data_IF_230460389126
#
_entry.id   IF_230460389126
#
_cell.length_a   1.000
_cell.length_b   1.000
_cell.length_c   1.000
_cell.angle_alpha   90.00
_cell.angle_beta   90.00
_cell.angle_gamma   90.00
#
_symmetry.space_group_name_H-M   'P 1'
#
loop_
_entity.id
_entity.type
_entity.pdbx_description
1 polymer ?
#
# COMPACT_ATOMS: atom_id res chain seq x y z
N UNK A 1 -3.47 -9.30 29.20
CA UNK A 1 -4.06 -9.37 27.25
C UNK A 1 -3.04 -10.53 27.05
N UNK A 2 -3.10 -10.36 26.05
CA UNK A 2 -2.23 -11.68 25.37
C UNK A 2 -0.90 -10.63 24.75
N UNK A 3 0.30 -11.30 24.98
CA UNK A 3 1.48 -10.27 24.75
C UNK A 3 1.54 -10.23 23.14
N UNK A 4 1.81 -9.27 22.39
CA UNK A 4 1.56 -8.27 21.39
C UNK A 4 2.91 -8.30 20.90
N UNK A 5 3.25 -9.44 19.36
CA UNK A 5 4.84 -9.69 18.69
C UNK A 5 4.56 -9.19 17.82
N UNK A 6 3.97 -8.79 17.01
CA UNK A 6 3.92 -8.33 15.58
C UNK A 6 2.91 -7.03 15.64
N UNK A 7 3.36 -6.21 14.29
CA UNK A 7 2.63 -4.73 13.68
C UNK A 7 2.29 -4.87 12.24
N UNK A 8 1.57 -5.33 11.43
CA UNK A 8 1.16 -5.09 10.30
C UNK A 8 0.70 -3.93 9.58
N UNK A 9 1.87 -3.03 9.28
CA UNK A 9 1.09 -1.73 8.94
C UNK A 9 1.03 -1.83 7.44
N UNK A 10 -0.42 -0.64 7.34
CA UNK A 10 -0.36 -0.15 5.66
C UNK A 10 0.39 0.93 5.38
N UNK A 11 0.81 1.31 4.04
CA UNK A 11 1.14 2.18 3.72
C UNK A 11 0.23 3.47 3.60
N UNK A 12 -0.23 3.41 2.39
CA UNK A 12 -1.07 4.62 1.48
C UNK A 12 -2.13 5.36 2.91
N UNK A 13 -2.05 6.15 2.86
CA UNK A 13 -3.15 7.07 3.58
C UNK A 13 -3.31 6.58 5.38
N UNK A 14 -2.34 5.77 5.41
CA UNK A 14 -1.81 5.29 6.74
C UNK A 14 -0.36 5.51 7.24
N UNK A 15 0.95 4.91 6.76
CA UNK A 15 2.18 6.05 7.05
C UNK A 15 2.61 7.18 6.15
N UNK A 16 1.57 7.59 4.80
CA UNK A 16 2.32 8.46 4.22
C UNK A 16 0.99 8.63 3.67
N UNK A 17 0.80 9.72 2.99
CA UNK A 17 -0.46 10.34 1.73
C UNK A 17 0.35 10.23 0.35
N UNK A 18 0.12 9.95 -0.33
CA UNK A 18 0.27 10.29 -1.69
C UNK A 18 -1.41 11.15 -2.75
N UNK A 19 -0.66 11.67 -3.16
CA UNK A 19 -0.78 13.03 -4.32
C UNK A 19 -0.99 12.06 -5.83
N UNK A 20 -2.07 11.21 -5.79
CA UNK A 20 -2.38 10.80 -7.63
C UNK A 20 -2.87 11.55 -8.30
N UNK A 21 -2.88 13.12 -8.18
CA UNK A 21 -3.89 13.88 -9.45
C UNK A 21 -2.78 13.96 -10.20
N UNK A 22 -1.01 14.45 -10.10
CA UNK A 22 -0.22 14.51 -11.05
C UNK A 22 -0.53 13.03 -11.89
N UNK A 23 -0.32 11.92 -11.85
CA UNK A 23 -0.36 10.83 -12.26
C UNK A 23 -1.67 10.88 -13.01
N UNK A 24 -2.67 10.91 -12.92
CA UNK A 24 -3.57 11.13 -13.85
C UNK A 24 -3.73 12.41 -14.54
N UNK A 25 -2.63 13.37 -14.45
CA UNK A 25 -3.09 14.78 -15.63
C UNK A 25 -1.65 14.46 -16.34
N UNK A 26 -0.41 13.81 -16.00
CA UNK A 26 0.49 13.87 -16.88
C UNK A 26 0.99 12.47 -17.53
N UNK A 27 0.89 11.39 -17.30
CA UNK A 27 1.01 10.29 -17.93
C UNK A 27 0.23 10.27 -19.37
N UNK A 28 -1.43 10.30 -19.02
CA UNK A 28 -2.04 10.59 -20.27
C UNK A 28 -1.74 11.33 -21.33
N UNK A 29 -0.95 12.58 -20.76
CA UNK A 29 -0.41 13.71 -21.93
C UNK A 29 0.85 12.88 -22.67
N UNK A 30 1.89 12.68 -21.87
CA UNK A 30 3.13 11.67 -22.37
C UNK A 30 2.65 10.57 -23.01
N UNK A 31 1.80 9.64 -23.04
CA UNK A 31 1.23 9.12 -23.80
C UNK A 31 0.55 8.54 -24.79
N UNK A 32 0.36 10.75 -24.57
CA UNK A 32 -0.40 10.58 -26.72
C UNK A 32 -1.81 10.74 -26.27
N UNK A 33 -2.59 10.38 -25.20
CA UNK A 33 -3.79 9.87 -24.75
C UNK A 33 -4.51 10.62 -24.33
N UNK A 34 -5.91 10.86 -24.76
CA UNK A 34 -7.51 11.47 -23.60
C UNK A 34 -7.06 11.05 -22.15
N UNK A 35 -7.29 11.54 -21.00
CA UNK A 35 -7.72 11.57 -19.49
C UNK A 35 -8.70 10.32 -19.93
N UNK A 36 -10.34 9.92 -20.53
CA UNK A 36 -11.12 9.12 -20.85
C UNK A 36 -10.19 7.79 -21.15
N UNK A 37 -9.44 7.44 -22.00
CA UNK A 37 -9.34 6.56 -22.54
C UNK A 37 -8.19 6.06 -21.90
N UNK A 38 -6.94 6.68 -20.98
CA UNK A 38 -6.32 6.62 -19.71
C UNK A 38 -7.12 5.61 -19.14
N UNK A 39 -7.59 6.42 -18.26
CA UNK A 39 -8.55 6.19 -17.27
C UNK A 39 -9.62 4.50 -17.95
N UNK A 40 -9.70 4.69 -18.53
CA UNK A 40 -10.45 3.20 -19.37
C UNK A 40 -9.33 2.17 -19.29
N UNK A 41 -8.49 2.48 -19.89
CA UNK A 41 -7.31 1.48 -20.03
C UNK A 41 -6.99 0.76 -18.88
N UNK A 42 -6.23 1.88 -17.86
CA UNK A 42 -5.92 2.05 -16.68
C UNK A 42 -6.90 1.02 -16.05
N UNK A 43 -8.09 1.10 -15.89
CA UNK A 43 -9.53 0.35 -15.26
C UNK A 43 -9.53 -1.31 -15.69
N UNK A 44 -8.74 -1.68 -16.73
CA UNK A 44 -8.52 -2.84 -17.30
C UNK A 44 -6.95 -3.75 -16.63
N UNK A 45 -6.53 -2.77 -16.65
CA UNK A 45 -4.79 -3.97 -16.80
C UNK A 45 -4.64 -3.41 -14.76
N UNK A 46 -5.41 -2.53 -14.12
CA UNK A 46 -5.40 -1.95 -12.86
C UNK A 46 -4.96 -3.38 -11.48
N UNK A 47 -6.25 -4.33 -12.11
CA UNK A 47 -5.94 -5.68 -11.12
C UNK A 47 -4.54 -5.90 -11.17
N UNK A 48 -4.10 -6.47 -12.10
CA UNK A 48 -3.16 -7.43 -12.73
C UNK A 48 -2.17 -6.33 -11.98
N UNK A 49 -1.90 -5.24 -12.27
CA UNK A 49 -0.46 -4.46 -11.79
C UNK A 49 -0.38 -4.73 -10.40
N UNK A 50 -1.66 -4.54 -9.71
CA UNK A 50 -1.74 -4.75 -8.55
C UNK A 50 -1.15 -5.94 -7.57
N UNK A 51 -1.77 -7.01 -8.40
CA UNK A 51 -0.93 -8.52 -7.81
C UNK A 51 0.28 -9.20 -8.62
N UNK A 52 1.27 -7.88 -9.33
CA UNK A 52 2.44 -8.30 -10.32
C UNK A 52 2.02 -9.39 -11.26
N UNK A 53 0.72 -9.60 -11.84
CA UNK A 53 0.46 -10.41 -13.06
C UNK A 53 0.88 -9.42 -14.07
N UNK A 54 1.17 -8.10 -14.11
CA UNK A 54 1.95 -7.28 -15.23
C UNK A 54 3.00 -6.74 -14.49
N UNK A 55 3.82 -6.14 -15.27
CA UNK A 55 4.90 -5.01 -14.81
C UNK A 55 3.63 -3.79 -15.65
N UNK A 56 4.45 -2.53 -15.09
CA UNK A 56 4.04 -1.35 -15.32
C UNK A 56 4.69 -1.14 -16.81
N UNK A 57 5.54 -1.25 -17.37
CA UNK A 57 5.53 -1.56 -18.77
C UNK A 57 4.60 -2.21 -19.51
N UNK A 58 4.57 -3.57 -19.11
CA UNK A 58 3.43 -4.56 -19.82
C UNK A 58 1.56 -3.85 -19.50
N UNK A 59 1.65 -2.83 -18.76
CA UNK A 59 0.28 -1.97 -18.17
C UNK A 59 0.34 -1.41 -19.19
N UNK A 60 1.29 -0.40 -19.34
CA UNK A 60 1.69 0.56 -20.39
C UNK A 60 1.56 0.48 -22.20
N UNK A 61 1.62 -0.70 -22.09
CA UNK A 61 1.89 -1.07 -23.42
C UNK A 61 0.63 -2.01 -24.14
N UNK A 62 0.09 -2.29 -23.11
CA UNK A 62 -1.70 -2.39 -23.37
C UNK A 62 -2.41 -1.02 -23.53
N UNK A 63 -2.41 -0.31 -22.16
CA UNK A 63 -3.08 1.10 -21.98
C UNK A 63 -2.70 1.55 -23.55
N UNK A 64 -1.40 1.89 -23.68
CA UNK A 64 -1.02 2.28 -25.38
C UNK A 64 -2.11 1.64 -26.65
N UNK A 65 -1.95 0.52 -26.57
CA UNK A 65 -2.67 -0.24 -27.74
C UNK A 65 -4.42 -0.01 -28.01
N UNK A 66 -4.49 0.11 -26.64
CA UNK A 66 -6.10 0.35 -26.89
C UNK A 66 -6.62 1.86 -27.10
N UNK A 67 -5.78 2.57 -26.73
CA UNK A 67 -6.07 3.67 -26.58
C UNK A 67 -5.18 4.14 -28.21
N UNK A 68 -5.29 3.26 -29.18
CA UNK A 68 -4.47 3.34 -30.50
C UNK A 68 -2.93 3.88 -30.96
N UNK A 69 -2.33 3.94 -29.64
CA UNK A 69 -1.11 4.74 -30.02
C UNK A 69 -0.17 3.11 -29.48
N UNK A 70 0.86 3.05 -30.59
CA UNK A 70 1.91 2.16 -30.70
C UNK A 70 2.95 2.40 -29.77
N UNK A 71 2.84 1.25 -29.35
CA UNK A 71 4.18 0.82 -27.49
C UNK A 71 5.28 0.71 -28.23
N UNK A 72 5.78 2.02 -28.86
CA UNK A 72 7.55 2.19 -28.75
C UNK A 72 8.18 1.88 -27.32
N UNK A 73 9.51 1.08 -27.34
CA UNK A 73 10.11 0.76 -26.11
C UNK A 73 10.86 2.24 -25.82
N UNK A 74 11.01 3.16 -26.54
CA UNK A 74 11.12 4.58 -25.75
C UNK A 74 10.00 5.37 -25.31
N UNK A 75 8.69 5.12 -25.43
CA UNK A 75 7.66 5.50 -25.18
C UNK A 75 7.52 4.92 -23.46
N UNK A 76 7.42 3.42 -23.71
CA UNK A 76 6.78 3.06 -22.59
C UNK A 76 7.83 2.83 -21.49
N UNK A 77 9.17 3.19 -21.65
CA UNK A 77 10.23 3.24 -20.63
C UNK A 77 9.87 4.56 -19.93
N UNK A 78 9.56 5.74 -21.09
CA UNK A 78 9.07 6.92 -20.68
C UNK A 78 8.26 7.13 -18.97
N UNK A 79 7.51 6.44 -19.80
CA UNK A 79 6.24 6.54 -19.12
C UNK A 79 6.26 5.86 -17.40
N UNK A 80 7.20 4.39 -17.95
CA UNK A 80 7.72 3.88 -16.59
C UNK A 80 8.18 4.95 -15.70
N UNK A 81 9.37 5.83 -15.92
CA UNK A 81 10.55 6.19 -14.83
C UNK A 81 9.55 7.40 -14.83
N UNK A 82 8.49 8.36 -15.58
CA UNK A 82 7.61 9.39 -15.36
C UNK A 82 6.74 8.90 -13.92
N UNK A 83 5.87 7.85 -13.90
CA UNK A 83 5.18 7.23 -13.28
C UNK A 83 5.97 7.05 -11.74
N UNK A 84 7.24 6.23 -11.57
CA UNK A 84 7.89 6.19 -10.75
C UNK A 84 8.47 7.41 -10.26
N UNK A 85 8.55 8.53 -10.89
CA UNK A 85 9.20 9.88 -10.37
C UNK A 85 7.95 10.71 -9.43
N UNK A 86 6.75 10.80 -10.33
CA UNK A 86 5.59 11.44 -10.00
C UNK A 86 5.22 10.42 -8.08
N UNK A 87 5.85 9.16 -7.90
CA UNK A 87 5.03 8.31 -6.76
C UNK A 87 6.02 9.05 -5.94
N UNK A 88 7.25 9.18 -6.00
CA UNK A 88 8.51 9.58 -5.24
C UNK A 88 8.31 11.11 -4.89
N UNK A 89 8.19 11.85 -6.11
CA UNK A 89 7.87 13.25 -5.53
C UNK A 89 6.64 13.71 -4.99
N UNK A 90 5.17 13.01 -5.01
CA UNK A 90 3.92 13.11 -4.56
C UNK A 90 3.32 12.47 -3.08
N UNK A 91 4.69 11.59 -2.75
CA UNK A 91 4.45 10.83 -1.26
C UNK A 91 5.06 11.99 -0.57
N UNK A 92 4.15 11.61 1.10
CA UNK A 92 4.45 12.80 2.17
C UNK A 92 4.37 11.87 2.92
N UNK A 93 5.54 11.21 4.51
CA UNK A 93 5.29 10.65 5.37
C UNK A 93 4.42 11.93 6.10
N UNK A 94 3.38 10.59 6.87
CA UNK A 94 2.78 11.66 8.11
C UNK A 94 4.02 11.63 9.11
N UNK A 95 4.25 12.75 10.25
CA UNK A 95 4.81 13.13 11.39
C UNK A 95 4.90 12.11 12.11
N UNK A 96 3.90 11.30 12.46
CA UNK A 96 4.08 10.54 13.62
C UNK A 96 4.52 8.85 12.79
N UNK A 97 4.82 8.61 11.77
CA UNK A 97 5.18 7.64 10.69
C UNK A 97 6.31 6.67 11.29
N UNK A 98 7.45 7.63 11.18
CA UNK A 98 8.81 6.76 11.76
C UNK A 98 8.74 6.90 13.03
N UNK A 99 8.23 7.83 14.14
CA UNK A 99 8.68 7.55 15.11
C UNK A 99 7.89 6.43 15.57
N UNK A 100 6.88 6.40 15.47
CA UNK A 100 5.69 5.03 15.44
C UNK A 100 6.70 3.79 15.36
N UNK A 101 6.95 3.74 14.70
CA UNK A 101 8.03 2.17 13.91
C UNK A 101 9.44 2.24 14.86
N UNK A 102 10.14 2.96 14.70
CA UNK A 102 11.24 3.42 15.90
C UNK A 102 11.07 2.77 17.20
N UNK A 103 9.70 3.49 17.19
CA UNK A 103 9.22 2.78 18.98
C UNK A 103 8.94 1.54 19.03
N UNK A 104 7.86 1.00 17.90
CA UNK A 104 7.65 -0.49 17.81
C UNK A 104 8.77 -1.38 17.86
N UNK A 105 9.93 -0.92 17.02
CA UNK A 105 10.97 -1.89 16.79
C UNK A 105 12.07 -1.69 18.17
N UNK A 106 11.64 -0.60 18.75
CA UNK A 106 12.66 -0.30 20.08
C UNK A 106 12.14 -1.38 21.19
N UNK A 107 10.86 -2.08 21.46
CA UNK A 107 10.07 -2.59 22.37
C UNK A 107 10.13 -4.38 22.04
N UNK A 108 11.13 -4.31 20.57
CA UNK A 108 11.21 -5.56 20.40
C UNK A 108 10.54 -6.39 19.33
N UNK A 109 8.72 -5.72 19.12
CA UNK A 109 7.96 -5.80 17.86
C UNK A 109 8.23 -6.13 17.26
N UNK A 110 8.06 -6.86 15.88
CA UNK A 110 8.40 -7.66 14.65
C UNK A 110 7.14 -6.63 13.89
N UNK A 111 7.88 -6.18 12.89
CA UNK A 111 7.24 -5.11 12.13
C UNK A 111 6.87 -5.99 10.23
N UNK A 112 6.00 -5.88 9.85
CA UNK A 112 5.35 -6.10 8.83
C UNK A 112 4.39 -4.84 8.08
N UNK A 113 5.63 -4.42 7.05
CA UNK A 113 4.54 -3.13 5.97
C UNK A 113 3.42 -4.22 4.93
N UNK A 114 2.56 -4.05 5.26
CA UNK A 114 1.66 -4.60 3.86
C UNK A 114 0.51 -3.64 3.68
N UNK A 115 1.29 -3.58 1.83
CA UNK A 115 0.26 -2.91 1.23
C UNK A 115 0.06 -3.43 -0.28
N UNK A 116 -1.55 -3.14 -0.74
CA UNK A 116 -1.75 -2.86 -1.89
C UNK A 116 -1.41 -1.91 -2.87
N UNK A 117 -0.55 -2.49 -3.86
CA UNK A 117 0.52 -1.65 -4.72
C UNK A 117 0.96 -2.18 -5.91
N UNK A 118 1.71 -1.57 -6.69
CA UNK A 118 2.18 -1.72 -7.60
C UNK A 118 3.72 -1.48 -7.94
N UNK A 119 4.02 -1.66 -8.82
CA UNK A 119 5.64 -1.08 -9.05
C UNK A 119 5.90 0.14 -8.40
N UNK A 120 7.36 0.30 -7.91
CA UNK A 120 7.76 1.27 -7.52
C UNK A 120 7.45 1.68 -5.86
N UNK A 121 6.78 1.02 -5.36
CA UNK A 121 6.58 1.04 -4.01
C UNK A 121 7.44 0.50 -3.14
N UNK A 122 8.17 -0.07 -3.63
CA UNK A 122 9.66 -0.74 -2.72
C UNK A 122 10.49 0.64 -2.78
N UNK A 123 10.60 0.87 -3.73
CA UNK A 123 11.45 2.32 -3.98
C UNK A 123 11.66 3.70 -3.12
N UNK A 124 9.89 3.81 -3.17
CA UNK A 124 9.47 4.75 -2.02
C UNK A 124 9.83 4.45 -0.25
N UNK A 125 9.53 3.12 -0.43
CA UNK A 125 9.53 2.55 1.40
C UNK A 125 11.18 3.11 1.36
N UNK A 126 12.05 2.36 0.44
CA UNK A 126 13.32 2.77 0.74
C UNK A 126 13.81 4.18 0.86
N UNK A 127 13.83 4.55 -0.27
CA UNK A 127 13.77 6.14 -0.38
C UNK A 127 13.71 7.08 0.91
N UNK A 128 12.48 6.36 1.45
CA UNK A 128 12.19 7.16 2.82
C UNK A 128 12.25 6.94 4.55
N UNK A 129 13.62 5.58 3.91
CA UNK A 129 13.83 5.29 5.54
C UNK A 129 12.94 4.13 6.09
N UNK A 130 11.45 4.41 5.82
CA UNK A 130 10.18 2.73 6.09
C UNK A 130 10.76 1.59 5.99
N UNK A 131 11.79 1.04 4.78
CA UNK A 131 12.06 -0.02 4.66
C UNK A 131 13.22 -0.78 5.32
N UNK A 132 13.87 0.33 6.06
CA UNK A 132 15.02 0.08 7.09
C UNK A 132 14.03 -0.26 8.39
N UNK A 133 13.04 -0.28 8.77
CA UNK A 133 12.52 -0.13 10.05
C UNK A 133 11.53 -1.32 10.29
N UNK A 134 11.49 -2.29 9.26
CA UNK A 134 10.54 -3.08 9.03
C UNK A 134 11.27 -4.46 8.49
N UNK A 135 10.67 -5.55 9.30
CA UNK A 135 11.40 -6.98 9.57
C UNK A 135 10.96 -7.77 8.00
N UNK A 136 10.26 -7.33 7.49
CA UNK A 136 9.68 -7.64 6.30
C UNK A 136 8.62 -6.50 5.03
N UNK A 137 8.74 -6.61 4.09
CA UNK A 137 7.67 -6.28 3.40
C UNK A 137 6.84 -6.88 2.60
N UNK A 138 5.84 -6.88 2.71
CA UNK A 138 4.38 -7.81 1.92
C UNK A 138 3.67 -6.78 0.93
N UNK A 139 4.47 -6.92 -0.12
CA UNK A 139 3.37 -5.30 -1.43
C UNK A 139 3.06 -6.72 -1.74
N UNK A 140 1.56 -6.25 -2.54
CA UNK A 140 0.75 -7.23 -3.27
C UNK A 140 1.31 -7.02 -4.51
N UNK A 141 1.88 -6.47 -4.98
CA UNK A 141 2.44 -6.67 -6.60
C UNK A 141 3.49 -7.41 -6.46
N UNK A 142 4.56 -8.14 -5.37
CA UNK A 142 5.47 -8.63 -5.66
C UNK A 142 5.14 -10.72 -5.03
N UNK A 143 3.90 -10.41 -3.79
CA UNK A 143 3.53 -11.79 -2.97
C UNK A 143 2.48 -12.18 -3.98
N UNK A 144 1.71 -11.46 -5.01
CA UNK A 144 0.16 -12.49 -6.26
C UNK A 144 -0.32 -12.47 -4.98
N UNK A 145 -0.96 -11.30 -3.88
CA UNK A 145 -2.20 -11.49 -3.33
C UNK A 145 -2.03 -9.81 -2.70
N UNK A 146 -3.79 -9.71 -2.60
CA UNK A 146 -4.56 -7.87 -1.92
C UNK A 146 -4.93 -8.18 -0.96
N UNK A 147 -4.84 -7.18 0.00
CA UNK A 147 -5.96 -7.27 0.66
C UNK A 147 -7.38 -6.98 0.54
N UNK A 148 -8.17 -7.57 0.61
CA UNK A 148 -8.71 -7.59 2.41
C UNK A 148 -8.45 -9.54 1.99
N UNK A 149 -7.78 -10.11 0.95
CA UNK A 149 -7.80 -11.69 1.04
C UNK A 149 -6.54 -12.17 2.20
N UNK A 150 -7.18 -13.28 2.76
CA UNK A 150 -6.27 -13.78 3.69
C UNK A 150 -4.79 -14.17 3.24
N UNK A 151 -4.30 -14.30 2.27
CA UNK A 151 -2.96 -15.32 2.01
C UNK A 151 -2.18 -13.99 2.00
N UNK A 152 -2.38 -12.76 1.56
CA UNK A 152 -1.43 -11.17 2.24
C UNK A 152 -1.05 -11.54 3.50
N UNK A 153 -1.77 -11.27 4.41
CA UNK A 153 -1.66 -11.50 5.93
C UNK A 153 -1.21 -12.63 6.38
N UNK A 154 -1.37 -13.87 6.01
CA UNK A 154 -0.88 -15.26 6.43
C UNK A 154 0.25 -14.93 5.77
N UNK A 155 0.71 -15.24 4.38
CA UNK A 155 2.04 -14.41 4.32
C UNK A 155 3.16 -13.02 5.09
N UNK A 156 2.56 -12.22 5.12
CA UNK A 156 2.77 -11.78 6.41
C UNK A 156 3.32 -12.07 8.07
N UNK A 157 2.51 -12.83 8.17
CA UNK A 157 2.50 -13.73 9.37
C UNK A 157 3.67 -15.00 9.30
N UNK A 158 3.83 -15.47 8.55
CA UNK A 158 4.55 -16.35 8.54
C UNK A 158 6.12 -16.06 7.91
N UNK A 159 6.41 -14.96 7.31
CA UNK A 159 7.58 -14.18 7.23
C UNK A 159 7.87 -13.27 8.68
N UNK A 160 7.50 -13.47 9.63
CA UNK A 160 7.79 -13.09 10.60
C UNK A 160 7.45 -14.46 12.09
N UNK A 161 6.89 -15.07 11.98
CA UNK A 161 7.09 -16.35 12.44
C UNK A 161 6.37 -16.22 13.86
N UNK A 162 4.56 -15.49 13.28
CA UNK A 162 3.82 -15.02 14.54
C UNK A 162 2.70 -15.17 14.03
N UNK A 163 1.87 -15.99 15.20
CA UNK A 163 0.28 -16.33 15.09
C UNK A 163 -0.42 -15.05 15.23
N UNK A 164 -1.48 -15.06 14.11
CA UNK A 164 -2.25 -13.68 14.22
C UNK A 164 -3.09 -13.18 14.99
N UNK A 165 -3.08 -14.17 16.60
CA UNK A 165 -3.65 -13.76 17.79
C UNK A 165 -2.56 -12.27 18.33
N UNK A 166 -1.82 -12.50 18.00
CA UNK A 166 -0.28 -12.17 18.47
C UNK A 166 0.29 -10.55 17.85
N UNK A 167 -0.80 -10.91 16.67
CA UNK A 167 -0.64 -9.33 15.73
C UNK A 167 -1.99 -8.56 16.18
N UNK A 168 -0.80 -6.86 15.61
CA UNK A 168 -1.77 -5.94 14.81
C UNK A 168 -1.62 -5.09 14.04
N UNK A 169 -2.60 -5.16 13.62
CA UNK A 169 -2.95 -4.74 12.24
C UNK A 169 -3.62 -3.44 11.95
N UNK A 170 -3.00 -2.17 11.59
CA UNK A 170 -3.51 -1.02 11.08
C UNK A 170 -3.45 -0.34 9.63
N UNK A 171 -4.41 -0.10 9.26
CA UNK A 171 -5.06 0.53 7.95
C UNK A 171 -6.13 1.51 8.17
N UNK A 172 -6.15 2.03 6.92
CA UNK A 172 -6.88 3.36 6.88
C UNK A 172 -8.75 2.71 6.38
N UNK A 173 -8.66 1.12 5.41
CA UNK A 173 -9.85 1.16 4.93
C UNK A 173 -10.70 0.11 5.61
N UNK A 174 -11.26 0.39 6.18
CA UNK A 174 -12.53 -0.84 6.68
C UNK A 174 -12.53 -1.65 6.22
N UNK A 175 -12.76 -2.41 5.04
CA UNK A 175 -12.32 -3.61 4.66
C UNK A 175 -11.29 -4.61 4.94
N UNK A 176 -9.98 -4.45 4.65
CA UNK A 176 -8.94 -4.24 5.22
C UNK A 176 -9.15 -5.07 6.46
N UNK A 177 -9.01 -3.68 7.44
CA UNK A 177 -9.37 -4.08 8.79
C UNK A 177 -10.55 -5.25 9.22
N UNK A 178 -11.29 -5.58 8.31
CA UNK A 178 -12.07 -6.72 8.24
C UNK A 178 -11.49 -8.08 7.81
N UNK A 179 -10.84 -8.09 6.75
CA UNK A 179 -10.17 -9.29 6.57
C UNK A 179 -9.12 -9.53 7.35
N UNK A 180 -8.49 -8.76 8.31
CA UNK A 180 -7.73 -9.11 9.23
C UNK A 180 -8.50 -9.78 10.43
N UNK A 181 -9.67 -8.93 11.11
CA UNK A 181 -10.61 -9.73 11.81
C UNK A 181 -10.38 -11.10 12.16
N UNK A 182 -11.03 -11.45 10.87
CA UNK A 182 -11.88 -12.64 10.04
C UNK A 182 -10.40 -13.48 10.19
N UNK A 183 -9.12 -13.38 10.24
CA UNK A 183 -7.98 -14.18 10.51
C UNK A 183 -7.57 -14.06 11.89
N UNK A 184 -8.51 -13.11 12.83
CA UNK A 184 -8.19 -13.07 14.25
C UNK A 184 -7.14 -12.28 14.29
N UNK A 185 -6.47 -11.58 13.91
CA UNK A 185 -5.72 -10.13 13.85
C UNK A 185 -6.74 -9.32 14.31
N UNK A 186 -5.98 -8.53 15.84
CA UNK A 186 -6.59 -7.09 16.41
C UNK A 186 -5.89 -6.61 15.37
N UNK A 187 -7.54 -5.28 14.80
CA UNK A 187 -7.46 -4.60 13.59
C UNK A 187 -7.99 -3.28 14.17
N UNK A 188 -6.78 -2.25 13.85
CA UNK A 188 -6.96 -0.64 14.37
C UNK A 188 -7.37 -0.14 12.62
N UNK A 189 -8.63 0.59 12.72
CA UNK A 189 -8.82 1.76 11.74
C UNK A 189 -8.67 3.03 11.61
N UNK A 190 -7.33 3.21 10.90
CA UNK A 190 -6.62 4.62 11.29
C UNK A 190 -7.40 5.70 10.19
N UNK A 191 -7.92 7.00 10.70
CA UNK A 191 -8.30 7.90 10.18
C UNK A 191 -7.57 9.24 10.34
N UNK A 192 -6.84 9.72 9.12
CA UNK A 192 -6.28 10.44 9.22
C UNK A 192 -6.84 11.89 9.34
N UNK A 193 -7.86 11.99 8.64
CA UNK A 193 -8.78 13.12 8.41
C UNK A 193 -9.99 12.86 9.15
N UNK A 194 -11.40 13.48 8.40
CA UNK A 194 -12.61 13.31 8.60
C UNK A 194 -13.03 12.07 8.41
N UNK A 195 -14.28 11.32 8.70
CA UNK A 195 -14.44 9.96 8.67
C UNK A 195 -15.68 9.97 7.17
N UNK A 196 -15.20 10.78 6.58
CA UNK A 196 -15.88 10.80 5.04
C UNK A 196 -17.00 9.59 4.72
N UNK A 197 -17.65 8.99 5.59
CA UNK A 197 -18.74 8.19 5.74
C UNK A 197 -18.10 6.48 5.97
N UNK A 198 -17.11 6.88 5.86
CA UNK A 198 -16.44 5.18 6.24
C UNK A 198 -16.56 4.61 7.31
N UNK A 199 -17.84 4.14 7.67
CA UNK A 199 -17.81 3.04 8.98
C UNK A 199 -16.83 2.45 9.52
N UNK A 200 -16.78 2.24 10.67
CA UNK A 200 -15.60 1.16 10.98
C UNK A 200 -16.15 -0.41 11.16
N UNK A 201 -15.27 -1.41 10.57
CA UNK A 201 -15.84 -2.72 10.37
C UNK A 201 -15.97 -2.79 11.90
N UNK A 202 -17.19 -4.26 11.93
CA UNK A 202 -17.31 -5.27 13.07
C UNK A 202 -15.87 -5.70 13.70
N UNK A 203 -15.68 -5.39 15.58
CA UNK A 203 -14.47 -6.02 15.61
C UNK A 203 -13.40 -4.76 15.35
N UNK A 204 -13.24 -4.20 14.85
CA UNK A 204 -12.17 -2.49 14.77
C UNK A 204 -12.28 -1.38 15.92
N UNK A 205 -10.96 -1.34 16.21
CA UNK A 205 -10.98 -0.37 16.86
C UNK A 205 -10.53 1.14 16.08
N UNK A 206 -11.23 2.36 16.17
CA UNK A 206 -11.09 3.62 15.40
C UNK A 206 -9.72 3.93 15.97
N UNK A 207 -8.82 4.25 15.60
CA UNK A 207 -7.69 5.61 16.20
C UNK A 207 -7.63 6.76 14.98
N UNK A 208 -6.94 7.63 15.68
CA UNK A 208 -6.22 8.97 15.03
C UNK A 208 -5.49 9.12 14.42
N UNK A 209 -4.00 8.52 15.60
CA UNK A 209 -2.34 8.52 15.67
C UNK A 209 -2.34 7.24 15.31
N UNK A 210 -1.08 7.18 14.86
CA UNK A 210 -0.18 6.15 15.15
C UNK A 210 0.24 6.04 16.16
N UNK A 211 0.67 7.22 17.52
CA UNK A 211 1.01 7.23 18.97
C UNK A 211 -0.19 6.11 19.61
N UNK A 212 -1.32 6.39 18.87
CA UNK A 212 -3.01 5.11 19.22
C UNK A 212 -2.20 3.33 19.49
N UNK A 213 -2.23 3.65 18.42
CA UNK A 213 -1.69 2.33 18.03
C UNK A 213 -0.82 2.11 18.71
N UNK A 214 0.68 2.43 18.85
CA UNK A 214 2.04 2.38 19.44
C UNK A 214 1.27 2.23 21.27
N UNK A 215 0.51 2.57 21.47
CA UNK A 215 -0.24 2.41 23.03
C UNK A 215 -1.12 0.93 23.13
N UNK A 216 -1.14 0.11 22.36
CA UNK A 216 -1.28 -1.31 22.37
C UNK A 216 -0.11 -2.48 22.32
N UNK A 217 0.85 -2.14 22.47
CA UNK A 217 2.30 -2.58 22.89
C UNK A 217 2.95 -2.70 24.36
#
# INVERSE_FOLDING_TARGET
MAEREACLVDVYDTLLSCDFAAHSAELPILAGLSMQAWGHGYSRVGAALAIGQLTKAEGFERILREGGVEPRPDLVGALVDRDRELLLRSARLYDDALPFLQDVRARGIKIAIVSNCSEHTRDLLESNGVADLADTLVLSCEVGAEKPAAEIFTHALDQLGVPARHAVFVDDQPAFCAGAVGLGITAMQIVRGELDGKLPAPGTTVVRSLSDVAAMF
#
